data_IF_997160362635
#
_entry.id   IF_997160362635
#
_cell.length_a   1.000
_cell.length_b   1.000
_cell.length_c   1.000
_cell.angle_alpha   90.00
_cell.angle_beta   90.00
_cell.angle_gamma   90.00
#
_symmetry.space_group_name_H-M   'P 1'
#
loop_
_entity.id
_entity.type
_entity.pdbx_description
1 polymer ?
#
# COMPACT_ATOMS: atom_id res chain seq x y z
N UNK A 1 6.98 -9.12 -2.66
CA UNK A 1 7.62 -9.31 -1.18
C UNK A 1 6.37 -9.27 -0.51
N UNK A 2 5.56 -10.37 -0.23
CA UNK A 2 4.19 -10.91 0.73
C UNK A 2 4.67 -9.82 1.99
N UNK A 3 4.04 -9.21 3.27
CA UNK A 3 4.28 -8.88 4.20
C UNK A 3 3.28 -9.21 4.87
N UNK A 4 3.39 -10.12 5.59
CA UNK A 4 2.20 -10.84 6.75
C UNK A 4 2.28 -10.05 7.48
N UNK A 5 0.66 -9.35 7.90
CA UNK A 5 0.15 -8.35 9.52
C UNK A 5 -0.35 -9.50 10.01
N UNK A 6 0.93 -9.81 11.45
CA UNK A 6 0.04 -9.89 12.46
C UNK A 6 -0.54 -9.20 13.26
N UNK A 7 -1.98 -9.54 13.22
CA UNK A 7 -2.60 -8.37 14.16
C UNK A 7 -2.38 -9.18 15.74
N UNK A 8 -1.55 -9.35 16.82
CA UNK A 8 -1.72 -9.79 17.84
C UNK A 8 -2.55 -8.76 19.00
N UNK A 9 -3.59 -9.00 19.38
CA UNK A 9 -4.26 -8.53 20.29
C UNK A 9 -4.02 -9.08 21.52
N UNK A 10 -3.74 -8.27 22.82
CA UNK A 10 -4.81 -7.61 23.52
C UNK A 10 -3.99 -5.71 23.64
N UNK A 11 -4.64 -4.80 23.27
CA UNK A 11 -5.07 -3.39 23.68
C UNK A 11 -4.72 -2.46 23.07
N UNK A 12 -6.08 -1.97 22.87
CA UNK A 12 -6.49 -0.93 21.57
C UNK A 12 -5.86 0.06 21.17
N UNK A 13 -4.58 -0.36 20.50
CA UNK A 13 -4.24 0.48 19.39
C UNK A 13 -4.27 0.08 18.52
N UNK A 14 -5.15 1.37 17.37
CA UNK A 14 -5.43 1.18 16.35
C UNK A 14 -4.17 1.19 15.39
N UNK A 15 -3.89 0.13 14.89
CA UNK A 15 -2.58 -0.22 13.93
C UNK A 15 -3.50 0.44 13.00
N UNK A 16 -2.62 1.62 12.32
CA UNK A 16 -3.10 2.26 11.05
C UNK A 16 -1.91 1.57 10.01
N UNK A 17 -2.58 1.34 9.25
CA UNK A 17 -1.68 1.21 7.91
C UNK A 17 -1.72 2.10 6.81
N UNK A 18 -0.66 2.56 5.90
CA UNK A 18 -0.94 3.85 4.73
C UNK A 18 -0.34 2.83 3.67
N UNK A 19 -1.38 2.96 2.25
CA UNK A 19 -0.99 2.74 1.39
C UNK A 19 -0.79 3.73 0.65
N UNK A 20 0.33 3.81 -0.66
CA UNK A 20 0.08 4.89 -1.64
C UNK A 20 -0.35 4.57 -2.95
N UNK A 21 -1.28 5.35 -3.61
CA UNK A 21 -1.90 4.76 -5.23
C UNK A 21 -0.88 5.36 -5.97
N UNK A 22 0.16 4.26 -6.58
CA UNK A 22 1.53 5.19 -7.46
C UNK A 22 1.05 3.84 -8.24
N UNK A 23 -0.10 3.20 -8.69
CA UNK A 23 -0.45 1.98 -9.33
C UNK A 23 -1.72 1.04 -8.87
N UNK A 24 -1.66 0.07 -10.03
CA UNK A 24 -2.49 -0.91 -9.11
C UNK A 24 -2.29 -1.17 -7.80
N UNK A 25 -3.46 -1.07 -7.02
CA UNK A 25 -3.63 -1.52 -5.67
C UNK A 25 -3.53 -2.91 -5.39
N UNK A 26 -2.46 -3.53 -5.00
CA UNK A 26 -2.35 -5.25 -4.92
C UNK A 26 -3.17 -5.78 -3.69
N UNK A 27 -4.08 -6.48 -3.98
CA UNK A 27 -4.86 -7.58 -2.98
C UNK A 27 -3.75 -7.50 -0.86
N UNK A 28 -4.21 -7.32 -0.15
CA UNK A 28 -3.96 -7.07 1.01
C UNK A 28 -4.89 -8.45 1.96
N UNK A 29 -3.71 -9.29 2.41
CA UNK A 29 -3.98 -10.16 3.45
C UNK A 29 -4.04 -10.32 5.32
N UNK A 30 -5.16 -10.21 5.77
CA UNK A 30 -5.05 -9.69 7.06
C UNK A 30 -5.52 -11.23 7.77
N UNK A 31 -4.76 -11.80 9.05
CA UNK A 31 -5.17 -12.28 9.72
C UNK A 31 -5.12 -12.14 11.13
N UNK A 32 -5.68 -12.97 11.80
CA UNK A 32 -5.81 -13.04 13.37
C UNK A 32 -5.93 -14.29 13.77
N UNK A 33 -5.39 -14.28 14.94
CA UNK A 33 -4.97 -15.78 15.82
C UNK A 33 -5.63 -17.21 15.37
N UNK A 34 -5.81 -18.25 15.05
CA UNK A 34 -6.72 -18.72 14.64
C UNK A 34 -6.89 -19.58 16.38
N UNK A 35 -8.21 -19.96 16.61
CA UNK A 35 -8.74 -20.98 17.43
C UNK A 35 -9.76 -21.89 17.05
N UNK A 36 -9.94 -22.80 17.09
CA UNK A 36 -10.47 -24.14 16.38
C UNK A 36 -12.06 -23.98 16.69
N UNK A 37 -12.15 -23.38 18.13
CA UNK A 37 -13.37 -22.97 19.22
C UNK A 37 -14.30 -22.01 18.17
N UNK A 38 -13.73 -21.31 17.84
CA UNK A 38 -14.33 -19.83 17.21
C UNK A 38 -14.37 -19.67 15.68
N UNK A 39 -16.07 -19.32 15.44
CA UNK A 39 -15.82 -18.69 14.39
C UNK A 39 -15.90 -16.96 14.32
N UNK A 40 -15.39 -16.92 12.91
CA UNK A 40 -15.00 -15.13 12.74
C UNK A 40 -15.73 -14.84 11.69
N UNK A 41 -16.03 -13.41 11.69
CA UNK A 41 -16.48 -12.58 11.09
C UNK A 41 -16.39 -11.59 10.63
N UNK A 42 -15.81 -11.66 9.26
CA UNK A 42 -15.09 -9.52 8.83
C UNK A 42 -16.56 -8.92 8.26
N UNK A 43 -15.70 -7.83 9.11
CA UNK A 43 -16.36 -6.98 7.57
C UNK A 43 -15.56 -5.41 6.97
N UNK A 44 -15.75 -5.06 6.20
CA UNK A 44 -15.11 -3.91 5.63
C UNK A 44 -16.08 -2.56 5.08
N UNK A 45 -15.72 -1.55 5.47
CA UNK A 45 -15.92 -0.59 4.96
C UNK A 45 -16.47 -0.04 3.69
N UNK A 46 -15.51 -0.53 2.35
CA UNK A 46 -15.37 -0.14 1.13
C UNK A 46 -14.32 -1.52 0.69
N UNK A 47 -14.21 -1.49 -0.89
CA UNK A 47 -13.71 -2.61 -1.01
C UNK A 47 -14.12 -4.22 -0.92
N UNK A 48 -13.92 -5.13 -2.02
CA UNK A 48 -13.73 -6.73 -1.42
C UNK A 48 -13.06 -7.58 -0.90
N UNK A 49 -13.98 -8.77 -0.19
CA UNK A 49 -13.30 -9.18 -0.18
C UNK A 49 -12.76 -10.14 -0.89
N UNK A 50 -11.68 -10.75 -1.44
CA UNK A 50 -12.07 -12.16 -2.46
C UNK A 50 -11.17 -13.37 -1.96
N UNK A 51 -10.78 -13.26 -0.56
CA UNK A 51 -10.50 -14.58 -0.41
C UNK A 51 -10.79 -14.72 1.60
N UNK A 52 -11.96 -15.72 1.81
CA UNK A 52 -12.04 -15.90 2.83
C UNK A 52 -11.72 -17.00 3.62
N UNK A 53 -10.47 -17.59 4.74
CA UNK A 53 -10.09 -18.69 5.32
C UNK A 53 -11.09 -18.75 6.79
N UNK A 54 -12.06 -17.86 6.98
CA UNK A 54 -12.18 -17.76 8.28
C UNK A 54 -11.19 -17.08 9.38
N UNK A 55 -10.57 -17.27 9.98
CA UNK A 55 -9.25 -16.54 10.72
C UNK A 55 -8.26 -15.22 10.10
N UNK A 56 -8.36 -15.48 8.32
CA UNK A 56 -7.63 -14.71 7.41
C UNK A 56 -8.57 -14.50 6.39
N UNK A 57 -8.34 -13.18 6.17
CA UNK A 57 -8.69 -12.38 4.65
C UNK A 57 -8.39 -11.82 3.56
N UNK A 58 -8.28 -12.36 2.05
CA UNK A 58 -7.57 -10.99 1.49
C UNK A 58 -8.81 -9.70 0.77
N UNK A 59 -8.37 -8.77 1.24
CA UNK A 59 -9.02 -7.78 0.68
C UNK A 59 -8.28 -6.86 -0.31
N UNK A 60 -9.41 -6.71 -1.95
CA UNK A 60 -9.02 -5.80 -3.04
C UNK A 60 -9.40 -4.60 -2.07
N UNK A 61 -8.33 -3.43 -1.83
CA UNK A 61 -9.21 -2.11 -1.62
C UNK A 61 -9.72 -1.20 -2.86
N UNK A 62 -10.62 -0.13 -2.87
CA UNK A 62 -10.61 0.57 -3.78
C UNK A 62 -9.42 1.61 -4.40
N UNK A 63 -9.10 1.80 -5.41
CA UNK A 63 -8.49 3.14 -6.11
C UNK A 63 -8.72 4.54 -5.33
N UNK A 64 -9.76 4.62 -4.89
CA UNK A 64 -9.89 6.09 -4.22
C UNK A 64 -9.21 6.19 -2.76
N UNK A 65 -8.51 7.88 -2.95
CA UNK A 65 -7.84 8.06 -1.63
C UNK A 65 -8.68 8.30 -0.67
N UNK A 66 -8.67 8.01 0.33
CA UNK A 66 -9.82 7.81 1.93
C UNK A 66 -8.98 7.07 2.88
N UNK A 67 -9.64 6.97 4.18
CA UNK A 67 -9.68 6.49 5.27
C UNK A 67 -10.38 4.95 5.30
N UNK A 68 -10.03 3.57 5.19
CA UNK A 68 -11.25 2.45 5.15
C UNK A 68 -10.92 2.00 6.66
N UNK A 69 -12.03 1.14 6.76
CA UNK A 69 -12.01 0.45 7.97
C UNK A 69 -12.08 -1.52 7.84
N UNK A 70 -11.16 -1.94 8.18
CA UNK A 70 -11.67 -3.57 8.51
C UNK A 70 -12.28 -3.85 9.87
N UNK A 71 -12.91 -4.84 9.94
CA UNK A 71 -13.19 -5.31 11.73
C UNK A 71 -13.81 -6.54 11.08
N UNK A 72 -13.15 -6.97 12.24
CA UNK A 72 -13.26 -8.68 12.96
C UNK A 72 -13.65 -8.89 14.47
N UNK A 73 -14.87 -9.53 14.57
CA UNK A 73 -15.19 -10.28 15.84
C UNK A 73 -15.42 -11.38 15.63
N UNK A 74 -15.40 -12.88 16.77
CA UNK A 74 -15.39 -13.95 16.88
C UNK A 74 -16.73 -14.61 17.90
N UNK A 75 -17.34 -15.49 17.51
CA UNK A 75 -18.19 -16.22 18.37
C UNK A 75 -17.35 -17.88 18.59
N UNK A 76 -17.94 -17.66 19.83
CA UNK A 76 -17.38 -19.14 20.11
C UNK A 76 -18.61 -19.61 21.51
N UNK A 77 -19.37 -20.91 21.40
CA UNK A 77 -20.40 -21.29 21.47
C UNK A 77 -21.59 -20.41 21.32
N UNK A 78 -21.90 -19.35 20.44
CA UNK A 78 -22.87 -18.88 20.59
C UNK A 78 -22.98 -17.57 21.51
N UNK A 79 -22.03 -17.58 22.11
CA UNK A 79 -21.38 -15.99 22.50
C UNK A 79 -20.49 -15.59 21.34
N UNK A 80 -20.75 -13.97 21.21
CA UNK A 80 -19.96 -12.85 20.80
C UNK A 80 -18.44 -12.39 21.53
N UNK A 81 -17.64 -12.13 20.89
CA UNK A 81 -16.59 -11.42 21.91
C UNK A 81 -16.16 -10.35 21.23
N UNK A 82 -15.48 -9.01 21.83
CA UNK A 82 -15.28 -8.24 21.24
C UNK A 82 -14.79 -7.77 19.61
N UNK A 83 -15.12 -6.67 18.77
CA UNK A 83 -15.13 -6.18 17.78
C UNK A 83 -13.60 -5.97 17.90
N UNK A 84 -12.56 -6.28 16.75
CA UNK A 84 -11.55 -5.31 16.37
C UNK A 84 -11.51 -4.56 15.78
N UNK A 85 -10.62 -3.31 15.15
CA UNK A 85 -10.95 -2.60 14.34
C UNK A 85 -9.01 -2.38 13.89
N UNK A 86 -9.20 -2.31 12.24
CA UNK A 86 -7.82 -1.40 11.81
C UNK A 86 -7.92 -0.94 11.12
N UNK A 87 -7.16 0.41 10.77
CA UNK A 87 -7.68 1.29 9.78
C UNK A 87 -6.46 1.34 8.72
N UNK A 88 -7.20 1.03 7.51
CA UNK A 88 -6.28 1.59 6.36
C UNK A 88 -6.54 2.89 5.39
N UNK A 89 -5.16 3.84 4.96
CA UNK A 89 -5.41 4.67 4.76
C UNK A 89 -4.56 4.48 3.29
N UNK A 90 -5.58 5.35 1.92
CA UNK A 90 -5.08 5.23 0.60
C UNK A 90 -4.53 6.68 0.36
N UNK A 91 -3.42 7.00 0.34
CA UNK A 91 -2.95 8.48 -0.03
C UNK A 91 -2.84 8.59 -1.71
N UNK A 92 -2.20 9.50 -2.02
CA UNK A 92 -2.38 9.68 -3.22
C UNK A 92 -0.66 9.35 -3.43
N UNK A 93 -0.31 9.19 -4.97
CA UNK A 93 0.56 8.66 -4.94
C UNK A 93 2.03 10.04 -5.09
N UNK A 94 2.68 10.24 -4.54
CA UNK A 94 3.74 11.93 -4.84
C UNK A 94 3.75 11.95 -6.41
N UNK A 95 3.75 13.08 -6.90
CA UNK A 95 3.95 13.45 -7.57
C UNK A 95 5.46 13.82 -8.37
N UNK A 96 5.98 12.54 -8.56
CA UNK A 96 7.91 12.91 -8.83
C UNK A 96 7.85 14.03 -9.81
N UNK A 97 8.31 15.31 -9.67
CA UNK A 97 8.16 15.98 -10.60
C UNK A 97 9.85 16.29 -11.35
N UNK A 98 9.61 15.11 -11.95
CA UNK A 98 10.95 14.58 -12.69
C UNK A 98 10.71 15.99 -13.71
N UNK A 99 12.00 16.91 -13.89
CA UNK A 99 12.36 18.04 -15.28
C UNK A 99 13.83 16.95 -16.07
N UNK A 100 13.70 16.37 -16.99
CA UNK A 100 14.32 16.43 -18.30
C UNK A 100 15.06 17.15 -18.84
N UNK A 101 15.92 17.94 -19.41
CA UNK A 101 16.43 18.77 -19.94
C UNK A 101 16.58 18.24 -21.60
N UNK A 102 16.06 19.02 -22.57
CA UNK A 102 15.90 18.92 -23.71
C UNK A 102 17.23 19.33 -24.30
N UNK A 103 18.41 20.02 -24.25
CA UNK A 103 19.44 20.29 -24.45
C UNK A 103 20.70 20.36 -23.56
N UNK A 104 21.73 20.37 -23.93
CA UNK A 104 22.73 20.11 -22.76
C UNK A 104 23.60 21.06 -23.58
N UNK A 105 25.19 21.35 -23.50
CA UNK A 105 26.33 22.22 -24.55
C UNK A 105 27.34 22.11 -23.45
N UNK A 106 28.54 20.88 -23.88
CA UNK A 106 29.49 20.59 -22.99
C UNK A 106 30.45 21.43 -24.27
N UNK A 107 31.27 22.37 -23.64
CA UNK A 107 31.71 23.51 -24.44
C UNK A 107 32.57 23.98 -23.57
N UNK A 108 32.90 23.27 -22.29
CA UNK A 108 33.66 24.36 -20.91
C UNK A 108 33.40 25.41 -19.98
N UNK A 109 32.31 26.13 -20.55
CA UNK A 109 32.02 27.60 -20.17
C UNK A 109 31.61 27.22 -18.99
N UNK A 110 31.25 26.01 -18.50
CA UNK A 110 30.28 25.94 -16.92
C UNK A 110 29.17 25.87 -16.43
N UNK A 111 28.69 25.64 -18.00
CA UNK A 111 27.07 26.47 -18.35
C UNK A 111 26.52 24.88 -18.71
N UNK A 112 25.69 24.44 -18.59
CA UNK A 112 24.78 23.41 -19.17
C UNK A 112 25.91 21.61 -19.42
N UNK A 113 27.61 21.58 -18.74
CA UNK A 113 28.48 21.27 -19.34
C UNK A 113 28.00 19.47 -19.11
N UNK A 114 26.93 19.27 -18.56
CA UNK A 114 25.99 17.55 -18.32
C UNK A 114 24.96 17.88 -18.36
N UNK A 115 24.10 16.77 -19.16
CA UNK A 115 22.80 16.13 -19.13
C UNK A 115 22.19 15.64 -17.37
N UNK A 116 21.59 15.85 -16.72
CA UNK A 116 20.74 15.93 -15.37
C UNK A 116 19.48 15.93 -15.80
N UNK A 117 19.37 15.03 -14.79
CA UNK A 117 17.63 14.61 -14.86
C UNK A 117 17.54 15.17 -13.38
N UNK A 118 16.70 16.35 -13.39
CA UNK A 118 16.14 17.14 -11.82
C UNK A 118 15.21 16.04 -11.38
N UNK A 119 14.67 16.05 -10.01
CA UNK A 119 13.78 15.81 -9.12
C UNK A 119 13.45 14.01 -8.93
N UNK A 120 14.65 13.47 -9.71
CA UNK A 120 14.60 11.82 -9.16
C UNK A 120 15.39 11.90 -8.27
N UNK A 121 15.16 11.03 -7.46
CA UNK A 121 16.37 10.44 -6.65
C UNK A 121 16.61 9.35 -6.81
N UNK A 122 18.23 8.96 -6.20
CA UNK A 122 18.92 7.82 -6.78
C UNK A 122 18.18 6.18 -6.65
N UNK A 123 18.09 6.25 -7.47
CA UNK A 123 17.09 4.59 -7.65
C UNK A 123 16.13 4.68 -8.38
N UNK A 124 15.26 5.62 -8.63
CA UNK A 124 14.10 5.87 -9.19
C UNK A 124 13.94 5.78 -10.48
N UNK A 125 15.19 6.07 -11.00
CA UNK A 125 14.96 6.14 -12.82
C UNK A 125 15.49 4.63 -12.80
N UNK A 126 14.98 3.73 -13.20
CA UNK A 126 15.53 2.40 -13.90
C UNK A 126 16.02 2.14 -15.39
N UNK A 127 15.83 2.98 -15.96
CA UNK A 127 16.40 2.78 -17.02
C UNK A 127 16.01 4.35 -17.92
N UNK A 128 16.82 5.29 -18.48
CA UNK A 128 16.86 5.95 -19.52
C UNK A 128 17.55 5.84 -21.12
N UNK A 129 17.35 6.16 -21.64
CA UNK A 129 17.88 5.55 -23.40
C UNK A 129 17.10 7.09 -24.29
N UNK A 130 18.91 7.30 -24.54
CA UNK A 130 19.14 8.37 -25.76
C UNK A 130 18.99 7.94 -26.72
N UNK A 131 18.06 8.12 -28.01
CA UNK A 131 18.25 7.74 -29.11
C UNK A 131 18.66 8.97 -29.92
N UNK A 132 19.71 8.77 -30.99
CA UNK A 132 20.91 9.55 -32.12
C UNK A 132 19.43 9.61 -33.18
N UNK A 133 19.63 10.40 -34.00
CA UNK A 133 19.09 10.93 -35.20
C UNK A 133 19.02 9.93 -36.05
N UNK A 134 20.20 9.74 -36.48
CA UNK A 134 21.00 8.94 -37.33
C UNK A 134 21.01 7.34 -37.29
#
# INVERSE_FOLDING_TARGET
MKWLVYILLPLQLFAQETYTNCGDIVPQEYQVSYDVDKTYYWDISQGQIIYDQGNSITVQWPDSIGTYIISVYTTRFGCEGDTSYHEVVIEDCPYLQIFVPNSFTPNEDNHNETFYVHGADEGEIELMVIFNRW
#
